data_IF_313573390094
#
_entry.id   IF_313573390094
#
_cell.length_a   1.000
_cell.length_b   1.000
_cell.length_c   1.000
_cell.angle_alpha   90.00
_cell.angle_beta   90.00
_cell.angle_gamma   90.00
#
_symmetry.space_group_name_H-M   'P 1'
#
loop_
_entity.id
_entity.type
_entity.pdbx_description
1 polymer ?
#
# COMPACT_ATOMS: atom_id res chain seq x y z
N UNK A 1 -17.11 -3.85 -1.79
CA UNK A 1 -15.75 -3.37 -0.82
C UNK A 1 -14.65 -2.69 -1.16
N UNK A 2 -13.49 -2.07 -0.85
CA UNK A 2 -12.70 -1.77 -1.66
C UNK A 2 -11.14 -1.07 -0.77
N UNK A 3 -10.01 -1.61 -1.25
CA UNK A 3 -8.91 -1.30 -0.12
C UNK A 3 -8.13 -0.75 -0.60
N UNK A 4 -7.07 -0.14 0.04
CA UNK A 4 -5.69 0.50 -0.65
C UNK A 4 -4.53 -0.43 -0.22
N UNK A 5 -4.05 -0.30 -0.78
CA UNK A 5 -2.27 -1.06 -0.45
C UNK A 5 -1.04 0.22 -1.19
N UNK A 6 -0.42 0.42 -0.60
CA UNK A 6 1.12 0.67 -0.92
C UNK A 6 1.66 0.16 -1.40
N UNK A 7 2.98 0.52 -2.63
CA UNK A 7 3.77 -0.10 -3.33
C UNK A 7 5.11 0.30 -2.89
N UNK A 8 6.11 -0.38 -2.57
CA UNK A 8 6.91 0.34 -2.45
C UNK A 8 8.09 -1.01 -3.46
N UNK A 9 9.17 -0.25 -4.15
CA UNK A 9 10.14 -0.65 -4.73
C UNK A 9 11.14 -1.74 -4.21
N UNK A 10 11.04 -1.63 -2.96
CA UNK A 10 12.17 -2.16 -2.22
C UNK A 10 11.29 -3.29 -1.15
N UNK A 11 11.07 -4.39 -1.37
CA UNK A 11 10.49 -5.34 -0.38
C UNK A 11 11.25 -4.92 0.86
N UNK A 12 12.49 -4.60 1.52
CA UNK A 12 12.83 -4.02 3.10
C UNK A 12 12.08 -3.42 3.74
N UNK A 13 11.74 -2.06 2.51
CA UNK A 13 11.01 -1.19 2.93
C UNK A 13 9.62 -1.26 3.26
N UNK A 14 9.18 -1.85 2.72
CA UNK A 14 7.53 -2.76 2.44
C UNK A 14 7.76 -3.28 3.72
N UNK A 15 8.42 -4.31 4.14
CA UNK A 15 8.40 -4.83 5.44
C UNK A 15 8.54 -3.46 6.62
N UNK A 16 9.65 -2.51 6.50
CA UNK A 16 9.73 -1.52 7.81
C UNK A 16 8.52 -1.09 7.85
N UNK A 17 7.75 -0.20 6.75
CA UNK A 17 6.84 0.06 6.35
C UNK A 17 5.47 -0.49 6.88
N UNK A 18 5.40 -2.00 6.82
CA UNK A 18 4.26 -2.62 7.45
C UNK A 18 5.09 -3.13 8.96
N UNK A 19 5.69 -2.68 9.70
CA UNK A 19 6.01 -2.99 10.97
C UNK A 19 5.55 -1.57 11.97
N UNK A 20 6.22 -0.24 11.10
CA UNK A 20 5.45 1.22 11.41
C UNK A 20 4.11 1.27 11.61
N UNK A 21 3.46 0.61 10.55
CA UNK A 21 2.03 0.52 10.95
C UNK A 21 1.32 -0.31 11.95
N UNK A 22 2.17 -1.41 12.30
CA UNK A 22 1.38 -2.15 13.37
C UNK A 22 1.34 -1.77 14.40
N UNK A 23 2.83 -0.88 14.73
CA UNK A 23 3.21 -0.40 15.44
C UNK A 23 2.32 1.32 16.51
N UNK A 24 2.20 1.81 15.26
CA UNK A 24 0.93 2.74 15.41
C UNK A 24 -0.29 2.19 15.48
N UNK A 25 -0.81 0.59 15.73
CA UNK A 25 -1.73 0.14 15.97
C UNK A 25 -3.14 0.11 14.63
N UNK A 26 -2.78 0.69 13.43
CA UNK A 26 -3.45 0.51 12.17
C UNK A 26 -3.27 -1.39 11.55
N UNK A 27 -5.08 -0.83 11.43
CA UNK A 27 -5.11 -2.54 10.88
C UNK A 27 -4.45 -2.47 8.82
N UNK A 28 -3.32 -3.31 9.12
CA UNK A 28 -2.82 -3.36 7.93
C UNK A 28 -2.61 -4.71 7.75
N UNK A 29 -2.06 -5.34 6.28
CA UNK A 29 -1.72 -6.62 5.92
C UNK A 29 -0.94 -6.72 4.66
N UNK A 30 0.27 -7.63 4.86
CA UNK A 30 0.91 -7.61 3.47
C UNK A 30 0.01 -8.65 2.30
N UNK A 31 -0.17 -8.02 1.57
CA UNK A 31 -0.65 -9.09 0.41
C UNK A 31 0.20 -8.80 -1.19
N UNK A 32 0.57 -9.86 -1.79
CA UNK A 32 0.88 -10.46 -3.08
C UNK A 32 0.25 -9.08 -4.08
N UNK A 33 1.38 -7.81 -4.33
CA UNK A 33 1.36 -7.55 -5.60
C UNK A 33 0.15 -7.87 -6.66
N UNK A 34 -0.94 -6.99 -7.14
CA UNK A 34 -1.21 -7.68 -8.20
C UNK A 34 -0.38 -7.39 -9.42
N UNK A 35 -0.76 -8.24 -10.40
CA UNK A 35 0.21 -8.67 -11.48
C UNK A 35 0.15 -7.21 -12.60
N UNK A 36 -0.75 -6.45 -12.75
CA UNK A 36 -0.80 -5.16 -13.03
C UNK A 36 0.18 -4.23 -12.62
N UNK A 37 1.06 -4.76 -11.17
CA UNK A 37 1.61 -3.79 -10.64
C UNK A 37 3.14 -4.63 -10.20
N UNK A 38 2.96 -6.39 -10.39
CA UNK A 38 4.18 -6.94 -9.82
C UNK A 38 5.52 -7.07 -10.72
N UNK A 39 5.58 -6.40 -11.80
CA UNK A 39 6.91 -5.79 -12.13
C UNK A 39 7.65 -5.02 -11.24
N UNK A 40 7.07 -4.21 -10.61
CA UNK A 40 8.01 -3.33 -9.56
C UNK A 40 8.30 -4.01 -8.28
N UNK A 41 7.07 -4.74 -7.54
CA UNK A 41 7.70 -5.54 -6.11
C UNK A 41 6.79 -6.41 -5.82
N UNK A 42 6.85 -7.82 -5.38
CA UNK A 42 6.04 -8.95 -5.37
C UNK A 42 5.12 -8.88 -4.06
N UNK A 43 5.58 -7.81 -3.26
CA UNK A 43 4.59 -8.01 -2.10
C UNK A 43 4.14 -6.08 -1.78
N UNK A 44 2.97 -5.78 -1.24
CA UNK A 44 2.60 -4.56 -0.94
C UNK A 44 1.89 -4.86 0.33
N UNK A 45 1.92 -3.01 1.13
CA UNK A 45 0.97 -3.00 2.31
C UNK A 45 -0.66 -2.85 2.01
N UNK A 46 -1.16 -3.76 2.50
CA UNK A 46 -2.64 -3.19 2.50
C UNK A 46 -3.41 -2.56 3.45
N UNK A 47 -3.98 -1.91 3.53
CA UNK A 47 -4.90 -0.92 4.29
C UNK A 47 -6.32 -0.36 4.42
N UNK A 48 -6.88 -0.01 5.02
CA UNK A 48 -8.36 0.45 5.23
C UNK A 48 -7.98 1.54 4.54
N UNK A 49 -9.30 2.20 3.56
CA UNK A 49 -9.01 3.55 2.90
C UNK A 49 -9.14 4.67 3.94
N UNK A 50 -10.10 4.25 5.30
CA UNK A 50 -10.29 5.17 6.16
C UNK A 50 -8.93 5.43 7.10
N UNK A 51 -7.67 4.95 6.88
CA UNK A 51 -7.11 5.16 7.38
C UNK A 51 -5.34 5.90 6.48
N UNK A 52 -6.17 6.48 4.99
CA UNK A 52 -5.23 6.79 3.86
C UNK A 52 -4.79 8.33 4.56
N UNK A 53 -5.34 8.77 5.19
CA UNK A 53 -5.12 10.37 5.51
C UNK A 53 -3.90 9.89 6.39
N UNK A 54 -3.62 9.48 7.52
CA UNK A 54 -2.86 9.40 8.68
C UNK A 54 -1.52 8.21 7.98
N UNK A 55 -1.95 7.67 7.06
CA UNK A 55 -0.92 6.82 6.74
C UNK A 55 0.00 7.64 5.45
N UNK A 56 -0.70 8.47 4.85
CA UNK A 56 0.06 9.67 3.61
C UNK A 56 0.50 10.15 4.18
N UNK A 57 0.78 11.23 5.83
CA UNK A 57 1.32 12.03 6.30
C UNK A 57 2.44 11.25 6.71
N UNK A 58 2.41 9.92 7.21
CA UNK A 58 3.69 9.30 7.44
C UNK A 58 4.44 9.53 6.55
N UNK A 59 4.12 8.62 5.04
CA UNK A 59 5.01 8.65 3.88
C UNK A 59 5.74 9.74 3.58
N UNK A 60 4.49 10.98 3.95
CA UNK A 60 5.70 12.40 3.61
C UNK A 60 6.70 12.82 4.55
N UNK A 61 6.11 12.31 5.87
CA UNK A 61 7.26 12.43 7.08
C UNK A 61 8.48 11.68 7.26
N UNK A 62 8.44 11.07 7.13
CA UNK A 62 9.90 9.97 7.01
C UNK A 62 10.52 9.34 5.35
N UNK A 63 10.24 9.99 4.43
CA UNK A 63 11.07 10.03 3.19
C UNK A 63 11.23 8.70 2.93
N UNK A 64 10.38 8.03 1.99
CA UNK A 64 10.61 6.77 1.96
C UNK A 64 11.23 6.55 0.57
N UNK A 65 12.45 6.41 0.02
CA UNK A 65 13.47 6.39 -0.92
C UNK A 65 12.33 5.28 -1.76
N UNK A 66 12.20 4.36 -1.55
CA UNK A 66 11.09 3.11 -2.68
C UNK A 66 10.04 3.56 -2.68
N UNK A 67 9.74 4.47 -2.35
CA UNK A 67 7.85 4.63 -2.55
C UNK A 67 7.67 4.57 -3.81
N UNK A 68 6.89 3.53 -4.14
CA UNK A 68 6.30 3.60 -6.16
C UNK A 68 4.97 4.58 -6.06
N UNK A 69 3.99 3.93 -5.24
CA UNK A 69 2.72 5.08 -4.79
C UNK A 69 1.26 4.08 -3.91
N UNK A 70 0.38 5.04 -3.53
CA UNK A 70 -0.53 4.60 -3.28
C UNK A 70 -1.64 3.80 -4.26
N UNK A 71 -2.26 3.02 -4.25
CA UNK A 71 -3.37 2.42 -5.21
C UNK A 71 -4.72 1.82 -4.04
N UNK A 72 -5.36 2.53 -4.67
CA UNK A 72 -7.06 1.70 -4.62
C UNK A 72 -7.70 0.90 -5.61
N UNK A 73 -7.61 -0.57 -4.82
CA UNK A 73 -8.42 -1.76 -5.43
C UNK A 73 -10.29 -1.69 -5.34
N UNK A 74 -10.78 -1.50 -6.58
CA UNK A 74 -12.36 -1.21 -6.35
C UNK A 74 -12.88 -2.50 -7.11
N UNK A 75 -14.02 -3.65 -5.97
CA UNK A 75 -14.52 -5.01 -6.78
C UNK A 75 -15.47 -4.60 -7.50
N UNK A 76 -15.75 -3.70 -7.62
CA UNK A 76 -17.22 -3.30 -8.68
C UNK A 76 -16.82 -3.78 -9.95
N UNK A 77 -16.39 -4.30 -10.35
CA UNK A 77 -15.84 -4.91 -11.80
C UNK A 77 -15.36 -6.30 -12.41
N UNK A 78 -15.77 -7.36 -12.20
CA UNK A 78 -15.16 -8.45 -12.68
C UNK A 78 -13.93 -9.17 -12.71
N UNK A 79 -12.91 -8.04 -12.44
CA UNK A 79 -11.02 -7.57 -12.90
C UNK A 79 -10.83 -6.79 -11.75
N UNK A 80 -11.58 -6.06 -10.86
CA UNK A 80 -11.28 -5.12 -9.68
C UNK A 80 -10.40 -4.09 -10.97
N UNK A 81 -10.53 -2.95 -10.29
CA UNK A 81 -10.20 -1.65 -11.05
C UNK A 81 -9.19 -1.25 -9.90
N UNK A 82 -7.90 -0.81 -10.59
CA UNK A 82 -6.37 -0.67 -9.82
C UNK A 82 -6.45 0.91 -10.29
N UNK A 83 -6.42 1.62 -9.23
CA UNK A 83 -5.61 3.20 -9.70
C UNK A 83 -4.96 3.73 -8.99
N UNK A 84 -4.11 4.34 -8.91
CA UNK A 84 -2.90 5.06 -8.39
C UNK A 84 -3.84 6.94 -7.92
N UNK A 85 -3.36 6.50 -6.46
CA UNK A 85 -4.28 7.67 -5.67
C UNK A 85 -3.15 8.84 -5.37
N UNK A 86 -2.00 8.44 -4.67
CA UNK A 86 -0.71 8.83 -4.86
C UNK A 86 0.53 8.73 -5.09
#
# INVERSE_FOLDING_TARGET
MSYYFIVFSSRSQTLNFFKILIDYGFKTSIINSPESISSICNICVKFLPKDFEAIKKLIINRDFSSFVGVYKYDYSTRNGIIKKIF
#
